data_IF_837469915456
#
_entry.id   IF_837469915456
#
_cell.length_a   1.000
_cell.length_b   1.000
_cell.length_c   1.000
_cell.angle_alpha   90.00
_cell.angle_beta   90.00
_cell.angle_gamma   90.00
#
_symmetry.space_group_name_H-M   'P 1'
#
loop_
_entity.id
_entity.type
_entity.pdbx_description
1 polymer ?
#
# COMPACT_ATOMS: atom_id res chain seq x y z
N UNK A 1 8.65 38.50 -14.32
CA UNK A 1 7.76 38.52 -16.26
C UNK A 1 6.90 39.73 -17.06
N UNK A 2 7.35 40.24 -17.88
CA UNK A 2 6.72 41.01 -18.42
C UNK A 2 5.31 40.73 -18.87
N UNK A 3 4.45 41.92 -18.77
CA UNK A 3 3.12 41.57 -19.33
C UNK A 3 2.85 42.14 -20.59
N UNK A 4 3.33 40.78 -21.52
CA UNK A 4 4.17 41.61 -22.80
C UNK A 4 2.11 40.94 -23.50
N UNK A 5 1.45 42.55 -24.48
CA UNK A 5 0.76 42.33 -25.05
C UNK A 5 1.27 41.37 -26.41
N UNK A 6 1.60 40.21 -26.56
CA UNK A 6 2.09 39.70 -26.98
C UNK A 6 2.04 39.80 -28.67
N UNK A 7 1.02 39.88 -29.25
CA UNK A 7 0.22 38.93 -30.26
C UNK A 7 -0.62 41.08 -30.79
N UNK A 8 -1.26 41.48 -30.57
CA UNK A 8 -1.63 42.74 -30.57
C UNK A 8 -0.53 43.64 -31.56
N UNK A 9 0.16 43.27 -32.49
CA UNK A 9 1.62 44.18 -32.92
C UNK A 9 1.17 45.31 -32.82
N UNK A 10 2.44 45.94 -32.58
CA UNK A 10 1.96 47.60 -32.08
C UNK A 10 2.05 48.20 -33.58
N UNK A 11 1.89 47.84 -34.39
CA UNK A 11 1.93 48.74 -35.60
C UNK A 11 0.19 48.30 -36.70
N UNK A 12 -0.09 47.53 -36.43
CA UNK A 12 -1.87 46.46 -36.85
C UNK A 12 -2.41 48.18 -37.47
N UNK A 13 -3.18 47.82 -38.74
CA UNK A 13 -3.98 49.39 -39.13
C UNK A 13 -4.97 48.24 -39.74
N UNK A 14 -5.36 47.24 -40.12
CA UNK A 14 -7.05 46.71 -40.29
C UNK A 14 -7.78 46.20 -38.94
N UNK A 15 -9.14 46.78 -39.79
CA UNK A 15 -10.13 46.50 -38.41
C UNK A 15 -11.27 45.17 -38.25
N UNK A 16 -11.13 44.74 -37.88
CA UNK A 16 -12.14 43.64 -37.43
C UNK A 16 -12.21 42.54 -35.88
N UNK A 17 -11.58 41.93 -35.32
CA UNK A 17 -11.20 41.88 -33.97
C UNK A 17 -10.25 41.14 -33.63
N UNK A 18 -9.87 41.49 -32.54
CA UNK A 18 -8.41 41.09 -32.05
C UNK A 18 -8.98 41.17 -30.30
N UNK A 19 -8.47 39.83 -29.76
CA UNK A 19 -8.66 39.79 -28.00
C UNK A 19 -7.22 39.08 -27.90
N UNK A 20 -6.98 39.73 -26.15
CA UNK A 20 -5.83 38.99 -25.49
C UNK A 20 -6.28 39.65 -23.93
N UNK A 21 -5.81 38.11 -23.68
CA UNK A 21 -6.19 38.25 -22.03
C UNK A 21 -5.43 38.35 -21.29
N UNK A 22 -5.02 39.43 -20.06
CA UNK A 22 -4.31 39.76 -19.47
C UNK A 22 -4.24 38.90 -18.04
N UNK A 23 -3.49 38.20 -17.58
CA UNK A 23 -3.83 37.03 -16.61
C UNK A 23 -3.09 37.72 -14.64
N UNK A 24 -2.48 39.39 -15.03
CA UNK A 24 -2.11 39.31 -14.13
C UNK A 24 -2.43 39.63 -12.86
N UNK A 25 -3.52 39.82 -13.11
CA UNK A 25 -5.36 40.44 -11.78
C UNK A 25 -5.35 39.28 -11.47
N UNK A 26 -5.17 38.19 -12.85
CA UNK A 26 -5.62 36.37 -11.80
C UNK A 26 -5.56 36.39 -10.23
N UNK A 27 -6.07 35.30 -9.96
CA UNK A 27 -5.63 35.37 -8.48
C UNK A 27 -4.53 33.97 -8.55
N UNK A 28 -3.75 34.76 -8.01
CA UNK A 28 -2.29 34.02 -8.03
C UNK A 28 -2.40 33.04 -6.90
N UNK A 29 -3.07 33.04 -5.79
CA UNK A 29 -3.34 32.19 -4.82
C UNK A 29 -3.39 30.88 -4.89
N UNK A 30 -1.89 30.16 -4.97
CA UNK A 30 -1.96 28.72 -4.59
C UNK A 30 -1.72 28.76 -3.57
N UNK A 31 -2.72 28.21 -2.39
CA UNK A 31 -1.54 27.55 -1.04
C UNK A 31 -1.70 25.76 -1.41
N UNK A 32 -0.12 25.83 -1.09
CA UNK A 32 0.07 24.26 -1.24
C UNK A 32 -0.30 23.59 0.03
N UNK A 33 -0.65 22.60 -0.56
CA UNK A 33 -1.75 21.86 0.54
C UNK A 33 -0.48 20.80 0.88
N UNK A 34 -0.03 20.45 1.98
CA UNK A 34 0.57 19.63 2.22
C UNK A 34 0.19 18.47 3.18
N UNK A 35 0.41 17.41 3.23
CA UNK A 35 -0.01 15.90 3.93
C UNK A 35 1.28 15.29 4.82
N UNK A 36 0.74 15.56 6.11
CA UNK A 36 1.55 14.63 6.97
C UNK A 36 1.05 13.34 7.29
N UNK A 37 1.76 12.41 6.51
CA UNK A 37 0.89 11.15 7.18
C UNK A 37 2.19 10.51 8.27
N UNK A 38 1.90 9.95 9.36
CA UNK A 38 2.48 9.39 10.51
C UNK A 38 2.45 7.81 10.77
N UNK A 39 2.79 7.37 10.86
CA UNK A 39 2.85 5.84 10.68
C UNK A 39 4.60 5.21 10.95
N UNK A 40 4.30 3.52 11.41
CA UNK A 40 4.93 3.21 11.33
C UNK A 40 6.17 2.50 10.29
N UNK A 41 7.14 2.27 10.86
CA UNK A 41 8.15 1.99 9.79
C UNK A 41 8.70 0.38 9.83
N UNK A 42 9.48 -0.59 9.19
CA UNK A 42 10.06 -1.42 9.15
C UNK A 42 10.91 -1.42 9.70
N UNK A 43 11.77 -2.61 10.65
CA UNK A 43 13.38 -2.48 11.30
C UNK A 43 14.09 -1.74 10.00
N UNK A 44 14.01 -2.71 8.98
CA UNK A 44 15.09 -2.23 7.73
C UNK A 44 15.03 -0.70 7.10
N UNK A 45 14.25 0.01 7.64
CA UNK A 45 13.92 1.66 7.15
C UNK A 45 14.87 2.29 6.73
N UNK A 46 15.40 2.96 6.00
CA UNK A 46 16.72 3.99 6.04
C UNK A 46 15.71 5.85 6.19
N UNK A 47 14.97 5.68 6.63
CA UNK A 47 13.94 6.77 6.99
C UNK A 47 14.38 7.49 8.32
N UNK A 48 14.50 8.37 8.30
CA UNK A 48 15.07 8.73 10.01
C UNK A 48 14.36 9.40 10.76
N UNK A 49 13.97 8.38 11.64
CA UNK A 49 13.29 8.24 12.42
C UNK A 49 12.89 9.64 13.28
N UNK A 50 11.32 10.09 13.50
CA UNK A 50 10.89 11.17 13.87
C UNK A 50 11.17 12.61 13.45
N UNK A 51 11.32 12.26 11.67
CA UNK A 51 12.24 13.33 10.96
C UNK A 51 10.94 12.98 9.65
N UNK A 52 10.59 14.31 9.08
CA UNK A 52 9.78 14.10 7.94
C UNK A 52 10.20 14.16 6.61
N UNK A 53 9.86 13.38 5.73
CA UNK A 53 10.64 13.23 4.62
C UNK A 53 9.71 13.90 3.61
N UNK A 54 10.10 14.02 2.75
CA UNK A 54 8.89 14.61 1.71
C UNK A 54 9.40 13.28 0.55
N UNK A 55 8.07 12.54 0.24
CA UNK A 55 7.99 11.28 -0.78
C UNK A 55 6.91 11.41 -1.37
N UNK A 56 7.06 11.08 -2.59
CA UNK A 56 5.73 12.16 -3.88
C UNK A 56 5.44 10.35 -4.45
N UNK A 57 5.65 9.55 -4.26
CA UNK A 57 5.43 7.83 -4.60
C UNK A 57 5.19 6.62 -3.44
N UNK A 58 3.84 5.76 -3.57
CA UNK A 58 4.29 4.83 -3.12
C UNK A 58 5.07 4.45 -3.03
N UNK A 59 5.79 3.67 -4.21
CA UNK A 59 6.79 2.92 -4.79
C UNK A 59 8.27 3.56 -3.80
N UNK A 60 8.46 4.84 -3.60
CA UNK A 60 9.87 5.23 -2.65
C UNK A 60 9.19 4.79 -1.39
N UNK A 61 7.82 5.38 -1.01
CA UNK A 61 7.36 5.03 0.52
C UNK A 61 7.80 3.41 0.77
N UNK A 62 7.55 2.73 0.01
CA UNK A 62 7.84 1.14 0.38
C UNK A 62 9.23 0.18 0.19
N UNK A 63 9.98 1.17 -0.37
CA UNK A 63 11.76 1.03 -0.36
C UNK A 63 12.23 2.01 0.68
N UNK A 64 11.62 2.93 1.07
CA UNK A 64 12.30 3.64 2.25
C UNK A 64 11.86 3.40 3.63
N UNK A 65 10.21 3.03 3.62
CA UNK A 65 9.88 2.45 4.87
C UNK A 65 9.73 0.92 5.35
N UNK A 66 10.02 0.02 4.05
CA UNK A 66 9.63 -1.15 4.14
C UNK A 66 8.35 -1.51 3.81
N UNK A 67 8.13 -2.06 2.47
CA UNK A 67 7.40 -2.87 1.62
C UNK A 67 6.40 -3.78 2.78
N UNK A 68 5.19 -3.50 2.17
CA UNK A 68 4.05 -3.67 3.68
C UNK A 68 3.95 -2.72 5.01
N UNK A 69 4.72 -2.01 5.39
CA UNK A 69 4.79 -0.84 6.26
C UNK A 69 3.19 -0.26 6.62
N UNK A 70 3.32 -0.19 7.92
CA UNK A 70 1.65 1.00 8.13
C UNK A 70 1.95 2.57 6.77
N UNK A 71 3.14 2.76 6.88
CA UNK A 71 3.86 4.34 6.19
C UNK A 71 3.05 3.95 4.39
N UNK A 72 3.52 2.52 4.55
CA UNK A 72 3.65 2.52 2.84
C UNK A 72 2.17 2.20 2.47
N UNK A 73 1.38 1.56 3.23
CA UNK A 73 0.18 1.56 2.89
C UNK A 73 -1.09 2.75 3.38
N UNK A 74 -0.78 3.70 4.03
CA UNK A 74 -1.17 4.89 4.28
C UNK A 74 -0.98 5.92 3.36
N UNK A 75 0.39 5.89 2.62
CA UNK A 75 0.85 6.40 1.62
C UNK A 75 -0.05 6.14 0.12
N UNK A 76 0.04 4.95 0.06
CA UNK A 76 -0.73 4.04 -0.99
C UNK A 76 -2.58 4.37 -1.26
N UNK A 77 -2.50 4.61 0.07
CA UNK A 77 -4.19 4.58 0.55
C UNK A 77 -4.59 6.04 -0.24
N UNK A 78 -3.36 6.89 0.54
CA UNK A 78 -3.69 8.64 0.31
C UNK A 78 -3.35 8.73 -1.21
N UNK A 79 -2.80 8.18 -2.21
CA UNK A 79 -2.43 8.24 -3.29
C UNK A 79 -3.39 8.34 -4.44
N UNK A 80 -4.08 6.49 -3.90
CA UNK A 80 -5.57 6.72 -4.74
C UNK A 80 -6.38 7.84 -4.45
N UNK A 81 -6.89 8.49 -3.56
CA UNK A 81 -7.62 9.85 -3.29
C UNK A 81 -7.41 11.01 -4.08
N UNK A 82 -5.51 11.08 -3.94
CA UNK A 82 -4.75 12.57 -4.15
C UNK A 82 -3.50 12.38 -4.65
N UNK A 83 -3.58 11.86 -6.08
CA UNK A 83 -2.43 11.36 -6.94
C UNK A 83 -1.36 12.88 -7.18
N UNK A 84 -1.57 13.80 -6.68
CA UNK A 84 -0.54 14.76 -6.96
C UNK A 84 -0.16 15.81 -5.32
N UNK A 85 -0.87 15.50 -4.66
CA UNK A 85 -0.61 15.70 -2.64
C UNK A 85 0.78 16.49 -2.34
N UNK A 86 1.08 17.31 -2.18
CA UNK A 86 2.60 17.32 -1.54
C UNK A 86 2.55 16.49 0.05
N UNK A 87 3.03 15.14 0.06
CA UNK A 87 3.45 14.34 0.94
C UNK A 87 4.46 14.22 1.92
N UNK A 88 4.63 13.99 2.84
CA UNK A 88 5.81 14.18 4.22
C UNK A 88 5.41 12.87 5.03
N UNK A 89 5.75 12.11 5.55
CA UNK A 89 5.92 11.08 6.02
C UNK A 89 6.98 11.51 7.26
N UNK A 90 6.06 11.06 8.48
CA UNK A 90 6.89 10.91 9.73
C UNK A 90 6.88 9.79 9.92
N UNK A 91 8.15 9.01 9.70
CA UNK A 91 8.55 7.78 10.40
C UNK A 91 8.90 7.32 11.86
N UNK A 92 7.78 6.27 12.67
CA UNK A 92 7.75 6.08 14.20
C UNK A 92 8.43 4.52 13.61
N UNK A 93 9.43 4.08 14.50
CA UNK A 93 9.62 2.99 14.88
C UNK A 93 9.03 2.68 15.82
N UNK A 94 8.64 0.92 15.86
CA UNK A 94 8.24 -0.06 16.94
C UNK A 94 8.62 0.04 18.12
N UNK A 95 8.15 0.45 18.92
CA UNK A 95 8.40 0.26 20.70
C UNK A 95 8.93 -0.82 20.79
N UNK A 96 9.76 -1.05 21.69
CA UNK A 96 10.63 -2.62 22.17
C UNK A 96 9.33 -3.39 22.84
N UNK A 97 8.59 -2.98 23.22
CA UNK A 97 7.19 -3.42 24.49
C UNK A 97 6.03 -3.68 23.90
N UNK A 98 6.24 -3.30 22.06
CA UNK A 98 4.98 -3.92 21.36
C UNK A 98 5.65 -5.26 20.99
N UNK A 99 3.62 -5.78 20.46
CA UNK A 99 4.27 -7.36 20.36
C UNK A 99 3.81 -7.29 18.59
N UNK A 100 4.13 -8.14 17.62
CA UNK A 100 3.40 -8.52 16.49
C UNK A 100 2.03 -9.13 16.67
N UNK A 101 0.99 -9.40 16.16
CA UNK A 101 -0.37 -9.73 16.00
C UNK A 101 -0.21 -10.85 15.19
N UNK A 102 -0.70 -11.79 15.67
CA UNK A 102 -0.51 -13.27 15.50
C UNK A 102 -1.95 -13.58 14.83
N UNK A 103 -1.97 -14.09 13.66
CA UNK A 103 -3.11 -14.82 12.67
C UNK A 103 -2.76 -16.09 12.06
N UNK A 104 -3.32 -17.06 12.55
CA UNK A 104 -3.74 -18.70 11.57
C UNK A 104 -4.57 -18.54 10.70
N UNK A 105 -3.83 -19.88 9.44
CA UNK A 105 -4.71 -20.18 7.84
C UNK A 105 -4.54 -21.50 8.73
N UNK A 106 -5.31 -22.73 8.91
CA UNK A 106 -5.65 -23.65 8.47
C UNK A 106 -5.88 -24.33 7.01
N UNK A 107 -5.52 -25.14 6.75
CA UNK A 107 -5.90 -26.24 5.92
C UNK A 107 -6.25 -27.16 6.67
N UNK A 108 -7.58 -27.58 6.69
CA UNK A 108 -7.92 -28.55 7.19
C UNK A 108 -8.42 -30.38 6.60
N UNK A 109 -8.36 -30.18 5.49
CA UNK A 109 -8.51 -30.87 4.05
C UNK A 109 -7.68 -30.93 2.78
N UNK A 110 -7.88 -32.18 1.60
CA UNK A 110 -7.18 -32.24 0.97
C UNK A 110 -8.19 -31.42 -0.25
N UNK A 111 -7.54 -30.63 -1.22
CA UNK A 111 -8.75 -30.57 -2.38
C UNK A 111 -9.34 -31.25 -2.97
N UNK A 112 -10.54 -31.37 -3.03
CA UNK A 112 -11.67 -32.20 -3.60
C UNK A 112 -11.80 -32.30 -5.40
N UNK A 113 -11.35 -31.03 -5.52
CA UNK A 113 -11.11 -30.37 -7.08
C UNK A 113 -10.23 -29.48 -7.02
N UNK A 114 -10.15 -29.52 -8.55
CA UNK A 114 -9.41 -28.17 -8.92
C UNK A 114 -9.87 -26.71 -9.02
N UNK A 115 -9.54 -26.10 -8.58
CA UNK A 115 -9.94 -24.23 -8.09
C UNK A 115 -9.11 -23.36 -7.93
N UNK A 116 -9.36 -22.52 -7.50
CA UNK A 116 -8.70 -21.30 -6.90
C UNK A 116 -8.72 -20.70 -5.64
N UNK A 117 -7.97 -20.80 -4.74
CA UNK A 117 -8.64 -20.11 -3.44
C UNK A 117 -7.96 -18.86 -3.52
N UNK A 118 -9.08 -17.97 -3.10
CA UNK A 118 -9.02 -16.20 -3.38
C UNK A 118 -9.07 -15.90 -1.76
N UNK A 119 -7.87 -15.23 -1.16
CA UNK A 119 -7.83 -14.92 0.18
C UNK A 119 -7.26 -13.70 0.04
N UNK A 120 -8.30 -12.64 1.01
CA UNK A 120 -8.31 -11.51 1.33
C UNK A 120 -7.30 -11.23 2.37
N UNK A 121 -6.43 -10.76 2.36
CA UNK A 121 -5.82 -10.37 4.00
C UNK A 121 -5.61 -8.65 3.27
N UNK A 122 -6.31 -7.98 4.69
CA UNK A 122 -6.21 -6.68 4.82
C UNK A 122 -6.62 -5.73 3.54
N UNK A 123 -7.57 -6.22 2.73
CA UNK A 123 -8.37 -5.82 1.56
C UNK A 123 -7.78 -6.45 0.05
N UNK A 124 -6.31 -6.57 0.25
CA UNK A 124 -5.46 -7.51 -0.94
C UNK A 124 -5.72 -8.79 -0.86
N UNK A 125 -5.98 -9.13 -2.59
CA UNK A 125 -6.28 -10.26 -2.54
C UNK A 125 -4.57 -11.26 -3.45
N UNK A 126 -4.87 -12.26 -2.48
CA UNK A 126 -4.15 -13.75 -2.89
C UNK A 126 -4.76 -14.49 -3.20
N UNK A 127 -4.07 -14.87 -4.52
CA UNK A 127 -4.50 -16.21 -5.46
C UNK A 127 -3.76 -17.17 -5.37
N UNK A 128 -4.59 -18.53 -5.20
CA UNK A 128 -3.66 -19.93 -5.19
C UNK A 128 -4.49 -20.89 -5.97
N UNK A 129 -3.83 -21.45 -6.91
CA UNK A 129 -4.47 -22.42 -7.70
C UNK A 129 -4.15 -23.82 -6.99
N UNK A 130 -5.75 -24.44 -6.99
CA UNK A 130 -5.66 -26.09 -6.22
C UNK A 130 -5.52 -27.27 -7.13
N UNK A 131 -5.34 -28.05 -7.40
CA UNK A 131 -5.68 -29.30 -7.93
C UNK A 131 -6.63 -30.55 -7.01
N UNK A 132 -6.94 -31.52 -7.82
CA UNK A 132 -7.36 -32.11 -7.02
C UNK A 132 -6.44 -33.63 -6.28
N UNK A 133 -5.39 -33.13 -6.64
CA UNK A 133 -3.95 -34.38 -5.70
C UNK A 133 -3.59 -33.32 -4.93
N UNK A 134 -3.77 -32.46 -4.59
CA UNK A 134 -2.72 -31.74 -3.78
C UNK A 134 -3.31 -32.16 -2.06
N UNK A 135 -2.60 -32.12 -1.51
CA UNK A 135 -2.44 -32.47 0.11
C UNK A 135 -2.51 -31.66 0.54
N UNK A 136 -3.16 -31.63 2.13
CA UNK A 136 -3.06 -30.21 2.50
C UNK A 136 -1.89 -29.12 3.09
N UNK A 137 -0.54 -30.13 3.00
CA UNK A 137 0.74 -29.36 2.97
C UNK A 137 1.38 -28.57 1.95
N UNK A 138 0.79 -29.11 0.61
CA UNK A 138 1.00 -28.69 -0.82
C UNK A 138 0.40 -27.23 -0.91
N UNK A 139 -1.19 -27.48 -0.22
CA UNK A 139 -1.81 -25.96 -0.84
C UNK A 139 -1.60 -24.96 0.41
N UNK A 140 -1.39 -25.53 1.41
CA UNK A 140 -0.49 -24.98 2.59
C UNK A 140 0.82 -23.89 1.99
N UNK A 141 1.86 -24.58 1.43
CA UNK A 141 2.87 -24.17 1.20
C UNK A 141 2.50 -23.48 0.14
N UNK A 142 1.98 -23.51 -1.16
CA UNK A 142 1.57 -22.77 -2.02
C UNK A 142 0.90 -21.56 -1.86
N UNK A 143 -0.17 -20.95 -0.86
CA UNK A 143 -0.50 -19.76 0.05
C UNK A 143 0.50 -19.29 0.63
N UNK A 144 1.27 -19.74 1.55
CA UNK A 144 2.69 -19.40 2.49
C UNK A 144 3.12 -18.16 1.08
N UNK A 145 3.77 -19.39 0.10
CA UNK A 145 4.30 -18.93 -1.27
C UNK A 145 3.85 -17.78 -1.85
N UNK A 146 2.32 -17.66 -1.75
CA UNK A 146 1.31 -16.57 -2.84
C UNK A 146 1.64 -15.48 -2.06
N UNK A 147 1.63 -15.22 -0.87
CA UNK A 147 1.36 -14.39 0.50
C UNK A 147 2.89 -13.54 0.68
N UNK A 148 4.15 -14.83 0.38
CA UNK A 148 5.25 -13.69 0.01
C UNK A 148 6.03 -13.01 -0.46
N UNK A 149 5.00 -13.83 -2.25
CA UNK A 149 5.12 -12.98 -3.70
C UNK A 149 4.80 -11.48 -3.20
N UNK A 150 3.45 -10.94 -2.25
CA UNK A 150 2.82 -9.85 -1.97
C UNK A 150 3.47 -9.39 -1.12
N UNK A 151 4.51 -8.31 -1.49
CA UNK A 151 5.39 -7.68 -0.86
C UNK A 151 4.74 -6.48 0.09
N UNK A 152 2.98 -5.68 -0.73
CA UNK A 152 2.61 -4.91 -0.01
C UNK A 152 1.91 -5.63 1.12
N UNK A 153 1.75 -6.66 1.18
CA UNK A 153 0.54 -7.25 2.35
C UNK A 153 1.44 -6.62 3.77
N UNK A 154 0.54 -6.53 5.01
CA UNK A 154 1.16 -5.85 5.98
C UNK A 154 1.23 -7.38 7.25
N UNK A 155 1.44 -8.28 6.48
CA UNK A 155 1.52 -9.42 7.05
C UNK A 155 2.95 -10.30 6.52
N UNK A 156 3.39 -11.23 7.35
CA UNK A 156 4.85 -12.11 6.57
C UNK A 156 4.38 -13.77 7.34
N UNK A 157 4.21 -14.40 6.74
CA UNK A 157 4.36 -16.06 7.26
C UNK A 157 5.56 -15.96 7.91
N UNK A 158 5.23 -16.80 9.03
CA UNK A 158 6.23 -16.80 10.08
C UNK A 158 6.40 -18.30 10.63
N UNK A 159 5.60 -19.14 10.02
CA UNK A 159 6.08 -20.75 10.61
C UNK A 159 5.24 -21.23 9.25
N UNK A 160 5.18 -22.23 8.52
CA UNK A 160 4.25 -23.44 7.78
C UNK A 160 4.58 -24.63 9.11
N UNK A 161 3.45 -25.28 9.09
CA UNK A 161 3.72 -26.85 9.81
C UNK A 161 2.61 -27.26 10.17
N UNK A 162 2.54 -29.10 10.17
CA UNK A 162 1.50 -29.88 10.47
C UNK A 162 1.31 -29.93 11.73
N UNK A 163 -0.16 -29.81 12.24
CA UNK A 163 0.24 -29.53 13.79
C UNK A 163 -1.01 -30.82 13.38
N UNK A 164 -0.30 -32.05 14.49
CA UNK A 164 -0.91 -33.44 13.92
C UNK A 164 -2.27 -33.85 14.69
N UNK A 165 -3.35 -32.56 15.03
CA UNK A 165 -4.82 -32.44 14.80
C UNK A 165 -5.34 -31.72 14.57
N UNK A 166 -4.74 -30.95 13.37
CA UNK A 166 -5.56 -29.48 12.72
C UNK A 166 -5.16 -29.39 11.61
N UNK A 167 -4.03 -30.55 10.84
CA UNK A 167 -3.78 -30.28 9.36
C UNK A 167 -2.58 -29.16 9.08
N UNK A 168 -2.29 -28.64 8.24
CA UNK A 168 -1.10 -28.05 7.96
C UNK A 168 -1.80 -26.09 8.05
N UNK A 169 -1.03 -25.85 9.40
CA UNK A 169 -0.87 -24.66 9.84
C UNK A 169 -0.48 -23.41 9.24
N UNK A 170 -0.63 -22.19 8.39
CA UNK A 170 -0.11 -21.17 8.64
C UNK A 170 -0.23 -20.54 9.43
N UNK A 171 1.19 -19.52 10.15
CA UNK A 171 0.96 -18.76 11.19
C UNK A 171 1.92 -17.28 10.08
N UNK A 172 0.77 -16.17 10.31
CA UNK A 172 1.32 -14.67 9.90
C UNK A 172 1.12 -13.86 11.08
N UNK A 173 2.76 -13.49 11.62
CA UNK A 173 2.39 -12.50 11.54
C UNK A 173 2.11 -11.27 10.91
N UNK A 174 1.82 -9.50 11.72
CA UNK A 174 1.56 -8.18 11.46
C UNK A 174 3.30 -7.78 11.42
N UNK A 175 3.90 -7.55 9.98
CA UNK A 175 4.98 -6.96 10.32
C UNK A 175 5.24 -6.01 10.90
N UNK A 176 3.97 -4.63 10.88
CA UNK A 176 4.51 -3.88 12.48
C UNK A 176 3.72 -4.40 13.34
N UNK A 177 4.75 -4.00 14.59
CA UNK A 177 3.96 -4.48 16.17
C UNK A 177 3.33 -3.14 16.43
N UNK A 178 2.01 -3.73 17.59
CA UNK A 178 1.33 -3.03 18.38
C UNK A 178 -0.41 -3.37 17.99
N UNK A 179 -0.79 -2.65 18.74
CA UNK A 179 -2.52 -3.21 18.00
C UNK A 179 -2.84 -2.93 17.09
N UNK A 180 -2.73 -2.35 16.00
CA UNK A 180 -3.20 -1.87 14.76
C UNK A 180 -3.15 -2.85 14.29
N UNK A 181 -2.66 -4.37 14.03
CA UNK A 181 -2.43 -5.66 13.68
C UNK A 181 -3.17 -6.41 14.04
N UNK A 182 -4.06 -6.26 15.56
CA UNK A 182 -5.51 -7.35 15.34
C UNK A 182 -6.26 -6.94 14.71
N UNK A 183 -6.53 -5.65 13.64
CA UNK A 183 -7.36 -5.18 12.89
C UNK A 183 -6.77 -5.84 11.26
N UNK A 184 -6.17 -6.12 11.28
CA UNK A 184 -6.04 -7.25 9.60
C UNK A 184 -6.45 -7.97 9.25
N UNK A 185 -8.05 -7.98 8.65
CA UNK A 185 -9.25 -8.22 8.14
C UNK A 185 -8.32 -9.84 7.36
N UNK A 186 -8.80 -10.79 7.28
CA UNK A 186 -8.12 -11.93 6.61
C UNK A 186 -9.96 -12.73 6.36
N UNK A 187 -9.93 -13.06 5.12
CA UNK A 187 -11.32 -13.32 4.33
C UNK A 187 -11.31 -14.15 3.29
N UNK A 188 -11.96 -15.51 3.33
CA UNK A 188 -11.84 -16.52 2.26
C UNK A 188 -13.06 -16.02 1.09
N UNK A 189 -12.56 -16.11 0.12
CA UNK A 189 -13.45 -15.67 -1.57
C UNK A 189 -14.64 -14.43 -1.16
N UNK A 190 -13.78 -13.63 -0.57
CA UNK A 190 -15.04 -12.64 -0.18
C UNK A 190 -15.89 -11.46 -1.59
N UNK A 191 -15.05 -11.55 -2.39
CA UNK A 191 -15.55 -10.96 -3.76
C UNK A 191 -15.89 -12.17 -4.85
N UNK A 192 -16.09 -13.06 -4.48
CA UNK A 192 -15.97 -14.62 -5.37
C UNK A 192 -14.90 -15.54 -5.67
N UNK A 193 -14.81 -15.99 -6.21
CA UNK A 193 -14.00 -17.26 -6.33
C UNK A 193 -13.21 -16.44 -7.99
#
# INVERSE_FOLDING_TARGET
MTIPFTHIPSNLRTPLFFAEFDNSQANSASTPQRTLIIGQTLAESTLPADIPVLVSSAATAANLAGAGSMLHGQMTAYLANDTAGEVYLLPLSDADSMVAAIGKITVSSPASATGVISLYIGGIRVQTTVVATDDVSTIATALAAAIEAKAELPVTVVHTGDSVSDGAVLVLAAKNKGAHGNNIDIRLNYLGS
#
